data_IF_627971273703
#
_entry.id   IF_627971273703
#
_cell.length_a   1.000
_cell.length_b   1.000
_cell.length_c   1.000
_cell.angle_alpha   90.00
_cell.angle_beta   90.00
_cell.angle_gamma   90.00
#
_symmetry.space_group_name_H-M   'P 1'
#
loop_
_entity.id
_entity.type
_entity.pdbx_description
1 polymer ?
#
# COMPACT_ATOMS: atom_id res chain seq x y z
N UNK A 1 -3.84 16.72 15.64
CA UNK A 1 -2.93 15.90 16.44
C UNK A 1 -1.64 16.83 15.52
N UNK A 2 -1.51 17.90 15.58
CA UNK A 2 -1.13 18.80 14.27
C UNK A 2 0.20 19.80 14.54
N UNK A 3 0.69 19.47 15.44
CA UNK A 3 2.39 19.70 15.71
C UNK A 3 3.53 19.14 15.33
N UNK A 4 3.82 18.40 14.24
CA UNK A 4 5.50 17.98 14.23
C UNK A 4 5.38 18.15 12.85
N UNK A 5 5.21 19.67 11.91
CA UNK A 5 5.32 20.32 10.85
C UNK A 5 7.16 20.68 11.09
N UNK A 6 8.09 20.63 11.84
CA UNK A 6 8.98 21.17 12.22
C UNK A 6 10.44 20.64 12.00
N UNK A 7 10.38 19.43 11.19
CA UNK A 7 11.87 18.42 10.83
C UNK A 7 11.94 18.54 8.98
N UNK A 8 11.02 19.26 8.26
CA UNK A 8 12.16 19.55 7.24
C UNK A 8 12.72 20.96 6.90
N UNK A 9 14.19 20.85 6.95
CA UNK A 9 15.03 21.85 7.10
C UNK A 9 16.13 21.55 7.41
N UNK A 10 16.99 20.46 6.53
CA UNK A 10 18.54 20.15 6.79
C UNK A 10 18.99 19.56 6.02
N UNK A 11 18.99 19.60 4.97
CA UNK A 11 20.16 18.83 4.00
C UNK A 11 20.87 20.10 3.46
N UNK A 12 21.88 20.09 4.38
CA UNK A 12 23.49 20.90 3.56
C UNK A 12 24.00 20.59 3.10
N UNK A 13 24.56 20.41 2.02
CA UNK A 13 25.45 20.49 1.29
C UNK A 13 26.70 21.26 2.28
N UNK A 14 27.79 20.69 2.31
CA UNK A 14 28.71 21.48 3.33
C UNK A 14 30.19 20.60 3.27
N UNK A 15 30.98 20.28 2.16
CA UNK A 15 32.30 21.02 2.19
C UNK A 15 32.92 20.24 2.90
N UNK A 16 33.79 19.08 2.10
CA UNK A 16 35.39 18.84 2.72
C UNK A 16 36.11 18.88 1.38
N UNK A 17 36.76 19.29 0.68
CA UNK A 17 37.65 19.28 -0.44
C UNK A 17 39.18 18.69 0.20
N UNK A 18 39.88 18.01 -0.82
CA UNK A 18 41.01 18.10 -0.92
C UNK A 18 42.07 16.82 0.15
N UNK A 19 42.72 15.99 -1.64
CA UNK A 19 44.07 15.48 -0.76
C UNK A 19 44.01 14.12 -0.92
N UNK A 20 44.77 13.30 -2.25
CA UNK A 20 46.32 12.90 -2.43
C UNK A 20 46.02 11.33 -0.96
N UNK A 21 46.65 10.05 -1.79
CA UNK A 21 47.75 9.24 -2.23
C UNK A 21 47.71 8.24 -1.31
N UNK A 22 47.78 6.84 -1.47
CA UNK A 22 48.02 6.09 -0.79
C UNK A 22 48.68 5.36 0.25
N UNK A 23 48.70 4.17 0.52
CA UNK A 23 49.35 3.32 1.27
C UNK A 23 48.82 2.90 2.66
N UNK A 24 48.77 1.36 2.72
CA UNK A 24 48.99 0.22 3.95
C UNK A 24 47.90 0.80 5.35
N UNK A 25 46.88 0.01 5.60
CA UNK A 25 47.42 -1.00 6.92
C UNK A 25 46.19 -2.35 6.68
N UNK A 26 46.46 -3.51 7.04
CA UNK A 26 45.48 -4.45 7.08
C UNK A 26 45.19 -4.46 8.57
N UNK A 27 43.86 -4.33 8.78
CA UNK A 27 43.42 -4.59 10.16
C UNK A 27 42.22 -6.01 9.84
N UNK A 28 41.85 -7.52 10.31
CA UNK A 28 40.99 -7.89 10.09
C UNK A 28 39.36 -7.82 10.46
N UNK A 29 38.39 -8.61 9.92
CA UNK A 29 37.14 -8.35 10.03
C UNK A 29 37.23 -9.16 11.85
N UNK A 30 35.75 -8.48 12.30
CA UNK A 30 36.00 -9.43 14.14
C UNK A 30 35.10 -10.25 13.64
N UNK A 31 35.91 -11.71 14.47
CA UNK A 31 35.24 -13.29 14.33
C UNK A 31 34.16 -13.19 15.11
N UNK A 32 32.53 -13.52 14.63
CA UNK A 32 31.91 -13.92 14.99
C UNK A 32 31.74 -15.58 15.50
N UNK A 33 31.42 -15.85 16.73
CA UNK A 33 31.75 -17.02 17.65
C UNK A 33 31.07 -18.06 16.75
N UNK A 34 32.01 -19.31 16.52
CA UNK A 34 31.37 -20.33 16.08
C UNK A 34 31.16 -21.17 17.05
N UNK A 35 30.45 -22.00 17.04
CA UNK A 35 29.52 -23.39 17.55
C UNK A 35 28.22 -23.35 18.25
N UNK A 36 27.86 -24.07 17.31
CA UNK A 36 26.65 -25.13 18.13
C UNK A 36 25.62 -24.73 19.27
N UNK A 37 24.27 -24.93 19.28
CA UNK A 37 23.29 -26.16 19.49
C UNK A 37 22.55 -26.17 18.63
N UNK A 38 22.02 -27.99 18.39
CA UNK A 38 21.70 -28.65 17.15
C UNK A 38 19.96 -28.33 17.68
N UNK A 39 19.44 -27.82 16.33
CA UNK A 39 17.89 -27.94 16.22
C UNK A 39 18.31 -28.87 14.76
N UNK A 40 17.44 -29.79 14.30
CA UNK A 40 17.69 -30.18 12.51
C UNK A 40 16.67 -29.14 11.82
N UNK A 41 16.45 -29.90 10.57
CA UNK A 41 15.65 -29.92 9.40
C UNK A 41 15.88 -27.84 8.73
N UNK A 42 16.66 -28.21 7.49
CA UNK A 42 16.07 -28.73 6.11
C UNK A 42 15.37 -27.53 5.56
N UNK A 43 16.23 -27.29 4.31
CA UNK A 43 15.99 -26.35 3.42
C UNK A 43 15.18 -25.02 3.10
N UNK A 44 14.52 -24.23 4.38
CA UNK A 44 14.21 -23.21 4.33
C UNK A 44 14.60 -22.21 4.66
N UNK A 45 15.76 -21.86 5.08
CA UNK A 45 16.49 -20.39 5.48
C UNK A 45 17.34 -20.25 4.41
N UNK A 46 17.52 -20.67 3.26
CA UNK A 46 18.37 -19.95 2.67
C UNK A 46 17.41 -19.42 0.97
N UNK A 47 16.09 -19.35 1.34
CA UNK A 47 15.30 -19.08 0.64
C UNK A 47 14.32 -17.33 1.60
N UNK A 48 14.58 -17.12 2.83
CA UNK A 48 13.91 -16.36 3.48
C UNK A 48 15.33 -15.37 3.33
N UNK A 49 16.36 -15.42 3.60
CA UNK A 49 17.11 -14.78 2.99
C UNK A 49 17.60 -13.85 2.25
N UNK A 50 17.64 -14.87 1.16
CA UNK A 50 17.84 -13.94 -0.08
C UNK A 50 16.52 -13.15 -0.44
N UNK A 51 15.10 -13.36 -0.09
CA UNK A 51 14.09 -13.00 -0.44
C UNK A 51 13.90 -11.60 0.76
N UNK A 52 15.02 -11.51 1.86
CA UNK A 52 15.10 -10.07 2.47
C UNK A 52 16.30 -9.43 2.34
N UNK A 53 16.96 -10.03 1.54
CA UNK A 53 17.65 -9.34 0.54
C UNK A 53 17.39 -8.63 -0.87
N UNK A 54 16.91 -9.36 -1.50
CA UNK A 54 15.56 -8.40 -2.33
C UNK A 54 14.80 -7.82 -1.88
N UNK A 55 14.26 -7.61 -0.90
CA UNK A 55 13.60 -6.76 -0.04
C UNK A 55 14.32 -5.19 -0.03
N UNK A 56 15.39 -5.71 1.06
CA UNK A 56 16.30 -4.37 0.74
C UNK A 56 16.59 -4.08 -0.02
N UNK A 57 16.33 -4.11 -1.75
CA UNK A 57 16.79 -3.07 -2.55
C UNK A 57 15.82 -2.30 -2.77
N UNK A 58 15.92 -0.90 -2.73
CA UNK A 58 14.56 -0.14 -2.79
C UNK A 58 14.61 0.23 -4.46
N UNK A 59 13.43 -0.44 -5.26
CA UNK A 59 13.77 -0.30 -6.41
C UNK A 59 13.72 1.15 -7.25
N UNK A 60 13.24 2.14 -6.52
CA UNK A 60 13.20 3.19 -7.09
C UNK A 60 14.43 4.37 -6.79
N UNK A 61 15.61 3.69 -6.24
CA UNK A 61 16.36 4.65 -5.89
C UNK A 61 17.31 4.68 -7.25
N UNK A 62 17.38 5.94 -8.00
CA UNK A 62 17.74 5.97 -9.68
C UNK A 62 18.66 5.49 -9.46
N UNK A 63 19.18 4.06 -10.59
CA UNK A 63 20.41 3.95 -10.89
C UNK A 63 20.83 4.91 -11.86
N UNK A 64 22.29 4.55 -11.71
CA UNK A 64 23.46 5.75 -12.66
C UNK A 64 23.09 5.87 -13.83
N UNK A 65 22.54 4.46 -14.80
CA UNK A 65 22.05 4.15 -15.99
C UNK A 65 20.71 3.87 -16.61
N UNK A 66 20.16 4.74 -15.86
CA UNK A 66 18.80 5.54 -16.69
C UNK A 66 17.93 5.42 -17.68
N UNK A 67 17.51 3.95 -17.17
CA UNK A 67 16.19 3.48 -18.04
C UNK A 67 14.75 3.58 -17.72
N UNK A 68 14.33 3.52 -16.11
CA UNK A 68 13.76 3.53 -15.76
C UNK A 68 13.19 4.88 -14.66
N UNK A 69 12.89 6.26 -15.11
CA UNK A 69 12.17 7.10 -14.36
C UNK A 69 10.99 7.05 -13.39
N UNK A 70 11.02 6.25 -12.60
CA UNK A 70 9.86 6.43 -11.74
C UNK A 70 9.20 7.51 -10.96
N UNK A 71 7.83 7.76 -11.71
CA UNK A 71 7.59 8.68 -11.04
C UNK A 71 6.65 8.64 -10.17
N UNK A 72 7.09 9.00 -8.48
CA UNK A 72 6.55 8.97 -7.49
C UNK A 72 5.51 9.97 -7.30
N UNK A 73 4.45 9.32 -6.98
CA UNK A 73 3.37 10.22 -6.34
C UNK A 73 3.59 11.08 -5.63
N UNK A 74 3.18 12.12 -5.26
CA UNK A 74 3.44 13.20 -3.69
C UNK A 74 2.19 12.75 -2.51
N UNK A 75 3.12 12.41 -1.95
CA UNK A 75 2.05 12.18 -0.44
C UNK A 75 0.67 12.53 -0.77
N UNK A 76 0.23 13.94 -1.02
CA UNK A 76 -1.15 14.70 -0.96
C UNK A 76 -1.73 13.95 -2.24
N UNK A 77 -1.15 13.72 -3.23
CA UNK A 77 -1.62 13.21 -4.50
C UNK A 77 -2.53 11.89 -4.15
N UNK A 78 -1.91 11.09 -3.87
CA UNK A 78 -2.38 9.46 -3.27
C UNK A 78 -3.13 9.74 -2.24
N UNK A 79 -3.31 10.15 -1.30
CA UNK A 79 -4.16 10.42 -0.77
C UNK A 79 -5.57 11.34 -1.23
N UNK A 80 -5.44 12.30 -1.53
CA UNK A 80 -6.82 12.73 -2.17
C UNK A 80 -7.69 11.22 -3.10
N UNK A 81 -6.41 10.42 -4.27
CA UNK A 81 -6.93 9.42 -4.10
C UNK A 81 -7.83 8.45 -3.54
N UNK A 82 -6.72 7.88 -2.37
CA UNK A 82 -7.55 7.12 -1.52
C UNK A 82 -8.97 7.74 -0.89
N UNK A 83 -8.94 8.56 -0.29
CA UNK A 83 -10.11 9.28 0.17
C UNK A 83 -11.01 9.73 -0.86
N UNK A 84 -10.96 9.68 -1.86
CA UNK A 84 -12.01 9.58 -2.86
C UNK A 84 -12.69 8.56 -3.12
N UNK A 85 -12.03 7.73 -3.14
CA UNK A 85 -12.40 6.28 -3.51
C UNK A 85 -13.09 5.88 -2.46
N UNK A 86 -12.32 5.74 -1.12
CA UNK A 86 -13.07 5.62 0.26
C UNK A 86 -14.37 6.18 0.20
N UNK A 87 -14.72 7.48 0.38
CA UNK A 87 -15.82 8.12 0.26
C UNK A 87 -17.04 7.64 -0.80
N UNK A 88 -16.20 7.71 -2.05
CA UNK A 88 -17.20 6.87 -3.15
C UNK A 88 -18.24 5.62 -2.76
N UNK A 89 -16.83 4.30 -2.26
CA UNK A 89 -17.45 3.22 -1.52
C UNK A 89 -18.68 3.17 -0.52
N UNK A 90 -17.94 4.12 0.08
CA UNK A 90 -19.08 4.41 1.32
C UNK A 90 -20.31 4.96 1.40
N UNK A 91 -20.48 5.78 0.75
CA UNK A 91 -21.87 6.58 0.09
C UNK A 91 -23.53 5.49 -0.32
N UNK A 92 -22.61 4.16 -1.04
CA UNK A 92 -23.34 3.23 -1.29
C UNK A 92 -23.79 2.41 -0.39
N UNK A 93 -23.24 2.23 0.44
CA UNK A 93 -23.48 1.11 1.80
C UNK A 93 -24.88 1.82 2.78
N UNK A 94 -23.24 2.71 3.26
CA UNK A 94 -24.35 3.67 4.05
C UNK A 94 -25.76 3.63 4.54
N UNK A 95 -26.22 4.57 3.24
CA UNK A 95 -27.95 4.55 3.31
C UNK A 95 -28.40 3.33 3.13
N UNK A 96 -28.42 2.25 2.95
CA UNK A 96 -29.18 1.09 2.88
C UNK A 96 -28.64 0.23 4.35
N UNK A 97 -27.61 0.80 4.97
CA UNK A 97 -27.24 0.35 6.46
C UNK A 97 -28.30 1.37 7.40
N UNK A 98 -28.07 2.63 6.93
CA UNK A 98 -28.73 3.02 8.26
C UNK A 98 -30.41 2.85 8.16
N UNK A 99 -30.66 2.99 6.91
CA UNK A 99 -32.07 2.90 6.75
C UNK A 99 -32.84 1.46 7.46
N UNK A 100 -31.81 0.16 7.38
CA UNK A 100 -32.14 -1.08 8.21
C UNK A 100 -31.85 -1.50 10.26
N UNK A 101 -30.90 -0.69 10.19
CA UNK A 101 -30.71 -0.69 11.91
C UNK A 101 -31.04 0.84 12.27
N UNK A 102 -31.51 1.99 11.70
CA UNK A 102 -31.77 3.08 12.00
C UNK A 102 -30.50 4.10 12.49
N UNK A 103 -30.14 5.37 12.85
CA UNK A 103 -30.05 6.58 12.87
C UNK A 103 -28.97 6.25 14.06
N UNK A 104 -29.62 6.34 15.15
CA UNK A 104 -28.83 5.94 16.29
C UNK A 104 -27.24 4.79 16.46
N UNK A 105 -27.53 3.09 16.03
CA UNK A 105 -26.40 2.51 15.82
C UNK A 105 -25.98 2.59 14.24
N UNK A 106 -26.57 3.44 13.55
CA UNK A 106 -25.47 3.62 12.48
C UNK A 106 -24.58 4.81 13.15
N UNK A 107 -24.52 5.71 13.86
CA UNK A 107 -23.58 6.66 14.17
C UNK A 107 -22.44 5.71 15.12
N UNK A 108 -22.85 5.32 16.13
CA UNK A 108 -22.25 4.09 16.99
C UNK A 108 -21.62 3.19 15.92
N UNK A 109 -21.88 2.61 14.89
CA UNK A 109 -20.80 1.84 14.01
C UNK A 109 -19.39 2.75 12.93
N UNK A 110 -20.02 3.88 12.31
CA UNK A 110 -19.18 4.70 12.26
C UNK A 110 -17.67 5.29 13.03
N UNK A 111 -18.22 5.46 14.11
CA UNK A 111 -17.12 5.91 15.10
C UNK A 111 -16.61 5.01 15.65
N UNK A 112 -17.04 3.38 15.68
CA UNK A 112 -15.88 2.33 15.47
C UNK A 112 -15.08 2.10 14.67
N UNK A 113 -16.04 1.71 13.66
CA UNK A 113 -15.17 1.33 12.52
C UNK A 113 -14.11 2.71 11.96
N UNK A 114 -14.31 4.24 12.52
CA UNK A 114 -13.08 5.18 12.64
C UNK A 114 -12.29 4.81 13.26
N UNK A 115 -12.44 4.75 14.49
CA UNK A 115 -11.10 4.18 15.69
C UNK A 115 -10.38 3.02 14.95
N UNK A 116 -11.26 1.94 14.21
CA UNK A 116 -10.32 0.63 13.95
C UNK A 116 -9.50 1.05 12.71
N UNK A 117 -9.82 1.85 11.22
CA UNK A 117 -9.31 2.17 10.65
C UNK A 117 -8.02 2.85 10.83
N UNK A 118 -8.07 4.08 11.84
CA UNK A 118 -7.02 4.63 12.49
C UNK A 118 -5.84 3.96 13.38
N UNK A 119 -6.52 2.87 14.25
CA UNK A 119 -5.44 2.01 14.47
C UNK A 119 -4.80 0.81 13.56
N UNK A 120 -5.72 0.45 12.23
CA UNK A 120 -5.03 -0.26 11.12
C UNK A 120 -3.73 0.51 10.68
N UNK A 121 -4.50 1.47 10.54
CA UNK A 121 -3.18 2.55 9.52
C UNK A 121 -1.70 2.91 10.71
N UNK A 122 -2.41 3.34 11.99
CA UNK A 122 -1.19 3.53 12.20
C UNK A 122 -0.35 2.03 12.78
N UNK A 123 -0.73 0.87 13.01
CA UNK A 123 0.47 -0.43 12.75
C UNK A 123 0.65 -0.54 11.46
N UNK A 124 0.27 -0.12 10.52
CA UNK A 124 0.60 -0.18 8.92
C UNK A 124 1.93 0.82 9.00
N UNK A 125 1.74 2.06 9.27
CA UNK A 125 2.85 2.81 9.53
C UNK A 125 3.91 2.11 10.26
N UNK A 126 3.96 2.03 11.18
CA UNK A 126 5.22 1.50 12.08
C UNK A 126 6.05 -0.08 11.04
N UNK A 127 5.02 -0.54 10.92
CA UNK A 127 5.63 -1.69 9.56
C UNK A 127 6.51 -0.88 8.65
N UNK A 128 6.01 0.02 8.22
CA UNK A 128 6.49 0.53 6.62
C UNK A 128 8.01 1.53 7.45
N UNK A 129 8.09 1.93 8.54
CA UNK A 129 9.11 2.60 8.85
C UNK A 129 10.28 1.54 9.31
N UNK A 130 9.91 0.14 9.78
CA UNK A 130 10.92 -0.97 9.99
C UNK A 130 11.36 -1.54 8.89
N UNK A 131 10.69 -1.99 7.89
CA UNK A 131 11.05 -2.68 6.69
C UNK A 131 10.82 -1.63 5.74
N UNK A 132 11.64 -0.86 5.37
CA UNK A 132 11.84 -0.03 3.88
C UNK A 132 11.41 -0.83 2.63
N UNK A 133 11.83 -1.85 2.40
CA UNK A 133 11.48 -2.86 1.47
C UNK A 133 10.66 -3.58 1.25
N UNK A 134 9.43 -3.00 2.04
CA UNK A 134 8.00 -3.54 1.69
C UNK A 134 7.44 -2.73 0.44
N UNK A 135 7.28 -2.93 -0.40
CA UNK A 135 6.54 -1.95 -1.18
C UNK A 135 5.16 -2.41 -1.53
N UNK A 136 4.66 -3.63 -0.97
CA UNK A 136 3.34 -4.42 -1.10
C UNK A 136 2.82 -4.73 -0.12
N UNK A 137 1.28 -4.33 0.36
CA UNK A 137 0.57 -5.24 1.92
C UNK A 137 0.79 -6.77 1.56
N UNK A 138 0.88 -7.45 0.10
CA UNK A 138 0.85 -8.49 -0.13
C UNK A 138 2.16 -9.33 0.22
N UNK A 139 3.47 -8.23 0.84
CA UNK A 139 4.81 -9.01 0.76
C UNK A 139 4.82 -8.64 3.00
N UNK A 140 4.11 -7.52 3.15
CA UNK A 140 3.81 -7.86 4.38
C UNK A 140 3.47 -8.83 5.43
N UNK A 141 2.03 -9.32 4.40
CA UNK A 141 1.27 -10.40 4.98
C UNK A 141 2.48 -11.71 5.12
N UNK A 142 3.38 -11.99 4.12
CA UNK A 142 4.70 -13.48 4.48
C UNK A 142 5.12 -12.94 5.57
N UNK A 143 6.10 -11.42 6.21
CA UNK A 143 5.89 -11.60 7.90
C UNK A 143 5.55 -12.08 9.18
N UNK A 144 3.80 -12.18 8.59
CA UNK A 144 3.00 -12.13 9.91
C UNK A 144 2.46 -13.56 9.96
N UNK A 145 2.27 -13.99 8.79
CA UNK A 145 1.50 -15.58 8.25
C UNK A 145 2.43 -16.51 7.73
N UNK A 146 3.57 -16.45 7.01
CA UNK A 146 4.38 -17.25 6.11
C UNK A 146 3.76 -17.39 4.81
N UNK A 147 4.61 -17.90 4.39
CA UNK A 147 3.90 -18.43 2.61
C UNK A 147 2.95 -18.63 2.17
N UNK A 148 2.22 -18.81 2.28
CA UNK A 148 0.43 -19.25 2.57
C UNK A 148 -0.42 -18.02 2.34
N UNK A 149 0.02 -17.30 3.19
CA UNK A 149 -0.68 -15.60 3.65
C UNK A 149 -0.50 -14.90 2.66
N UNK A 150 0.82 -15.10 1.94
CA UNK A 150 0.97 -13.94 0.63
C UNK A 150 0.92 -14.31 -0.32
N UNK A 151 0.55 -15.54 -0.74
CA UNK A 151 -0.23 -15.46 -2.11
C UNK A 151 -1.97 -15.74 -1.80
N UNK A 152 -2.39 -15.68 -0.78
CA UNK A 152 -4.21 -15.54 -0.42
C UNK A 152 -4.16 -13.77 -0.02
N UNK A 153 -3.41 -12.99 0.54
CA UNK A 153 -2.95 -11.81 0.42
C UNK A 153 -2.96 -10.89 -0.64
N UNK A 154 -1.89 -11.67 -1.77
CA UNK A 154 -1.99 -11.00 -2.98
C UNK A 154 -3.16 -11.12 -4.47
N UNK A 155 -3.32 -12.52 -4.16
CA UNK A 155 -5.12 -12.47 -4.88
C UNK A 155 -6.10 -11.79 -4.25
N UNK A 156 -6.31 -11.55 -2.88
CA UNK A 156 -7.33 -10.83 -2.69
C UNK A 156 -7.10 -9.72 -2.87
N UNK A 157 -6.24 -8.92 -2.83
CA UNK A 157 -5.77 -7.77 -3.21
C UNK A 157 -6.66 -7.23 -4.65
N UNK A 158 -5.79 -8.39 -5.57
CA UNK A 158 -5.89 -8.20 -6.73
C UNK A 158 -7.77 -8.54 -7.30
N UNK A 159 -8.26 -9.25 -6.53
CA UNK A 159 -10.05 -9.35 -6.47
C UNK A 159 -10.46 -8.23 -5.91
N UNK A 160 -9.91 -7.96 -4.95
CA UNK A 160 -10.42 -6.30 -4.07
C UNK A 160 -10.49 -5.41 -5.31
N UNK A 161 -9.54 -5.24 -5.95
CA UNK A 161 -9.44 -3.99 -6.98
C UNK A 161 -10.28 -4.51 -8.40
N UNK A 162 -10.47 -5.22 -8.56
CA UNK A 162 -11.67 -5.58 -10.02
C UNK A 162 -12.88 -5.53 -9.02
N UNK A 163 -13.42 -5.71 -8.25
CA UNK A 163 -14.90 -5.58 -7.63
C UNK A 163 -14.86 -3.88 -7.50
N UNK A 164 -14.13 -3.30 -6.80
CA UNK A 164 -13.71 -1.62 -7.11
C UNK A 164 -14.35 -1.12 -8.23
N UNK A 165 -13.56 -1.68 -9.38
CA UNK A 165 -13.29 -1.25 -10.63
C UNK A 165 -15.02 -1.30 -11.01
N UNK A 166 -15.55 -2.67 -10.64
CA UNK A 166 -17.19 -2.77 -11.24
C UNK A 166 -17.83 -1.76 -10.58
N UNK A 167 -17.75 -1.83 -9.14
CA UNK A 167 -18.39 -0.84 -8.38
C UNK A 167 -18.73 0.69 -9.24
N UNK A 168 -17.30 1.41 -9.30
CA UNK A 168 -17.49 2.27 -10.21
C UNK A 168 -18.38 2.93 -11.50
N UNK A 169 -18.46 1.00 -12.30
CA UNK A 169 -19.29 1.25 -13.36
C UNK A 169 -20.74 1.02 -12.86
N UNK A 170 -21.01 0.51 -11.96
CA UNK A 170 -22.49 -0.06 -11.08
C UNK A 170 -22.76 1.66 -10.86
N UNK A 171 -22.17 2.70 -10.08
CA UNK A 171 -22.60 3.81 -10.07
C UNK A 171 -22.89 4.54 -10.87
N UNK A 172 -21.85 4.29 -11.73
CA UNK A 172 -22.34 5.53 -13.21
C UNK A 172 -23.50 5.10 -14.02
N UNK A 173 -24.20 3.97 -14.09
CA UNK A 173 -24.86 3.36 -14.32
C UNK A 173 -26.12 3.65 -13.90
N UNK A 174 -26.24 4.13 -12.52
CA UNK A 174 -27.10 4.02 -11.37
C UNK A 174 -27.56 5.66 -11.29
N UNK A 175 -26.15 6.51 -11.86
CA UNK A 175 -26.17 7.95 -11.92
C UNK A 175 -27.26 8.16 -13.59
N UNK A 176 -26.79 7.40 -14.37
CA UNK A 176 -27.50 7.58 -15.48
C UNK A 176 -28.80 7.36 -15.65
N UNK A 177 -29.27 5.96 -14.55
CA UNK A 177 -30.31 5.72 -15.04
C UNK A 177 -31.43 6.76 -14.26
N UNK A 178 -30.55 7.76 -13.12
CA UNK A 178 -31.47 8.34 -12.72
C UNK A 178 -31.47 9.90 -13.46
N UNK A 179 -30.40 10.26 -14.75
CA UNK A 179 -30.88 11.33 -15.10
C UNK A 179 -31.44 11.20 -16.62
N UNK A 180 -31.55 9.92 -16.99
CA UNK A 180 -32.58 9.76 -18.28
C UNK A 180 -34.05 8.87 -18.04
N UNK A 181 -34.45 9.71 -16.47
CA UNK A 181 -36.13 9.06 -16.08
C UNK A 181 -36.11 7.34 -16.20
N UNK A 182 -35.67 6.75 -16.05
CA UNK A 182 -35.80 4.82 -16.43
C UNK A 182 -35.74 5.18 -17.76
N UNK A 183 -35.79 5.96 -19.07
CA UNK A 183 -35.82 5.78 -20.43
C UNK A 183 -35.47 4.13 -20.88
N UNK A 184 -34.50 3.27 -20.45
CA UNK A 184 -34.14 2.07 -20.87
C UNK A 184 -33.97 1.35 -19.79
N UNK A 185 -33.69 0.27 -19.39
CA UNK A 185 -33.21 -1.35 -18.91
C UNK A 185 -31.50 -0.56 -18.47
N UNK A 186 -31.36 -0.67 -17.06
CA UNK A 186 -30.09 -0.10 -16.43
C UNK A 186 -28.86 -0.99 -17.10
N UNK A 187 -28.98 -2.12 -17.25
CA UNK A 187 -27.85 -2.87 -18.30
C UNK A 187 -27.83 -2.63 -19.49
N UNK A 188 -28.37 -1.63 -20.43
CA UNK A 188 -28.00 -0.95 -21.52
C UNK A 188 -27.19 0.29 -20.94
N UNK A 189 -27.15 1.39 -19.77
CA UNK A 189 -26.37 1.83 -19.50
C UNK A 189 -25.13 1.48 -18.61
N UNK A 190 -25.15 -0.16 -18.56
CA UNK A 190 -24.17 -0.56 -18.06
C UNK A 190 -22.76 -0.89 -18.92
N UNK A 191 -23.40 -1.19 -20.15
CA UNK A 191 -22.89 -1.62 -21.19
C UNK A 191 -22.31 -0.36 -21.99
N UNK A 192 -22.80 1.06 -21.99
CA UNK A 192 -22.50 1.99 -22.34
C UNK A 192 -21.35 2.70 -21.48
N UNK A 193 -21.74 2.59 -19.94
CA UNK A 193 -20.74 2.70 -19.11
C UNK A 193 -19.14 2.09 -19.06
N UNK A 194 -19.55 0.93 -19.30
CA UNK A 194 -18.19 -0.03 -19.84
C UNK A 194 -17.42 0.34 -21.05
N UNK A 195 -18.21 0.45 -22.51
CA UNK A 195 -17.36 1.10 -23.32
C UNK A 195 -16.84 2.75 -22.92
N UNK A 196 -17.46 3.07 -22.44
CA UNK A 196 -17.00 4.74 -21.78
C UNK A 196 -15.70 4.52 -21.12
N UNK A 197 -15.67 3.62 -20.25
CA UNK A 197 -14.48 3.35 -19.01
C UNK A 197 -13.22 2.67 -20.60
N UNK A 198 -13.74 1.93 -21.09
CA UNK A 198 -12.73 1.37 -22.00
C UNK A 198 -12.00 2.65 -22.56
N UNK A 199 -12.48 3.01 -23.07
CA UNK A 199 -11.98 4.35 -24.07
C UNK A 199 -11.04 5.46 -23.22
N UNK A 200 -11.62 5.65 -22.44
CA UNK A 200 -11.01 6.84 -21.50
C UNK A 200 -9.18 5.71 -20.79
#
# INVERSE_FOLDING_TARGET
MALEEEKRGGYTAGSVSSSSNTDLEQAPPPRLPDEKDAIPEGDETMTLDSKREGLMVNPFENDANGEIEYRTLTWLNAGFLLIAETISLGILSLPAVVASMGFVPGCILIVFFGILTTYTGYVTYQVKIAFPGIHNFADAGLFFFGRWFKEVSEAAQIILLVFIMSAHILTFSIMLNVLTNHGTCTIVFTVIGMVVSMIL
#
